data_IF_341822961915
#
_entry.id   IF_341822961915
#
_cell.length_a   1.000
_cell.length_b   1.000
_cell.length_c   1.000
_cell.angle_alpha   90.00
_cell.angle_beta   90.00
_cell.angle_gamma   90.00
#
_symmetry.space_group_name_H-M   'P 1'
#
loop_
_entity.id
_entity.type
_entity.pdbx_description
1 polymer ?
#
# COMPACT_ATOMS: atom_id res chain seq x y z
N UNK A 1 -15.34 19.37 7.09
CA UNK A 1 -14.19 18.09 7.27
C UNK A 1 -12.89 19.18 7.21
N UNK A 2 -11.70 18.47 7.92
CA UNK A 2 -10.41 19.78 7.48
C UNK A 2 -10.04 18.81 6.54
N UNK A 3 -8.25 19.20 6.26
CA UNK A 3 -7.72 19.02 5.22
C UNK A 3 -7.17 17.57 5.46
N UNK A 4 -6.73 17.32 6.80
CA UNK A 4 -6.16 16.23 7.51
C UNK A 4 -7.32 14.93 7.04
N UNK A 5 -8.81 15.78 7.76
CA UNK A 5 -9.76 14.18 7.50
C UNK A 5 -10.02 14.07 6.14
N UNK A 6 -10.15 15.01 5.12
CA UNK A 6 -10.66 15.03 4.18
C UNK A 6 -9.71 13.30 3.57
N UNK A 7 -8.15 14.15 3.54
CA UNK A 7 -6.86 13.32 2.92
C UNK A 7 -6.85 11.96 3.53
N UNK A 8 -6.89 11.96 4.96
CA UNK A 8 -7.16 10.61 5.42
C UNK A 8 -8.07 9.82 5.03
N UNK A 9 -9.17 9.92 4.72
CA UNK A 9 -10.33 9.40 4.64
C UNK A 9 -10.77 8.79 2.72
N UNK A 10 -9.38 9.65 2.54
CA UNK A 10 -9.33 9.80 0.61
C UNK A 10 -8.75 8.42 0.81
N UNK A 11 -7.29 8.38 1.27
CA UNK A 11 -6.09 7.54 0.96
C UNK A 11 -6.91 5.94 1.71
N UNK A 12 -7.59 6.26 2.56
CA UNK A 12 -8.53 4.67 3.32
C UNK A 12 -9.24 3.94 2.12
N UNK A 13 -10.11 5.02 1.76
CA UNK A 13 -10.78 4.76 0.67
C UNK A 13 -10.58 4.22 -0.44
N UNK A 14 -9.86 5.29 -0.85
CA UNK A 14 -8.99 5.45 -2.51
C UNK A 14 -8.00 3.72 -2.45
N UNK A 15 -7.93 3.40 -1.37
CA UNK A 15 -6.95 2.09 -1.03
C UNK A 15 -7.77 0.49 -1.30
N UNK A 16 -8.72 1.23 -0.74
CA UNK A 16 -9.91 -0.38 -0.18
C UNK A 16 -10.71 -0.45 -1.96
N UNK A 17 -10.68 1.27 -2.43
CA UNK A 17 -11.58 0.86 -3.79
C UNK A 17 -11.00 0.22 -4.69
N UNK A 18 -9.28 0.51 -4.87
CA UNK A 18 -8.22 -0.39 -5.38
C UNK A 18 -7.98 -2.03 -5.61
N UNK A 19 -8.26 -1.89 -4.05
CA UNK A 19 -8.18 -3.37 -3.44
C UNK A 19 -8.98 -4.20 -4.20
N UNK A 20 -10.17 -3.81 -3.95
CA UNK A 20 -11.60 -4.84 -4.44
C UNK A 20 -11.79 -5.04 -6.26
N UNK A 21 -10.96 -3.79 -6.92
CA UNK A 21 -11.13 -3.73 -8.11
C UNK A 21 -10.13 -4.65 -8.42
N UNK A 22 -9.10 -4.89 -8.25
CA UNK A 22 -7.62 -5.71 -8.82
C UNK A 22 -8.11 -7.06 -8.24
N UNK A 23 -8.77 -7.40 -6.89
CA UNK A 23 -8.69 -8.72 -6.21
C UNK A 23 -9.02 -9.50 -7.67
N UNK A 24 -9.68 -9.30 -8.14
CA UNK A 24 -10.66 -9.83 -9.31
C UNK A 24 -9.31 -10.17 -10.88
N UNK A 25 -8.69 -9.59 -10.70
CA UNK A 25 -7.45 -9.71 -11.63
C UNK A 25 -6.11 -10.57 -11.32
N UNK A 26 -6.33 -10.11 -10.02
CA UNK A 26 -5.08 -10.63 -9.34
C UNK A 26 -4.44 -12.18 -10.00
N UNK A 27 -3.41 -12.49 -10.49
CA UNK A 27 -2.29 -12.92 -11.20
C UNK A 27 -2.40 -13.41 -12.49
N UNK A 28 -3.36 -12.94 -13.39
CA UNK A 28 -3.25 -12.27 -14.73
C UNK A 28 -2.95 -12.29 -15.71
N UNK A 29 -2.05 -12.22 -16.57
CA UNK A 29 -2.01 -11.36 -17.49
C UNK A 29 -3.21 -10.51 -18.55
N UNK A 30 -2.77 -9.10 -18.65
CA UNK A 30 -3.79 -8.48 -19.56
C UNK A 30 -4.20 -9.02 -20.24
N UNK A 31 -3.57 -9.99 -21.26
CA UNK A 31 -5.04 -10.96 -22.08
C UNK A 31 -5.66 -11.76 -21.52
N UNK A 32 -5.27 -12.62 -20.64
CA UNK A 32 -6.08 -13.38 -19.95
C UNK A 32 -7.73 -12.16 -19.19
N UNK A 33 -7.12 -11.34 -18.32
CA UNK A 33 -8.29 -10.30 -18.36
C UNK A 33 -9.18 -10.35 -19.11
N UNK A 34 -8.87 -9.50 -20.15
CA UNK A 34 -9.64 -8.90 -21.38
C UNK A 34 -10.25 -10.33 -21.63
N UNK A 35 -9.80 -11.34 -22.54
CA UNK A 35 -10.41 -12.73 -22.50
C UNK A 35 -11.65 -13.08 -21.42
N UNK A 36 -11.47 -13.11 -20.30
CA UNK A 36 -12.25 -13.30 -19.32
C UNK A 36 -13.08 -12.34 -18.74
N UNK A 37 -13.17 -10.97 -19.34
CA UNK A 37 -13.86 -10.01 -18.94
C UNK A 37 -14.83 -9.23 -20.53
N UNK A 38 -14.34 -9.52 -21.19
CA UNK A 38 -14.81 -9.66 -22.85
C UNK A 38 -14.25 -7.74 -22.57
N UNK A 39 -12.39 -7.43 -22.51
CA UNK A 39 -12.35 -6.09 -22.25
C UNK A 39 -11.75 -5.66 -21.16
N UNK A 40 -11.44 -4.40 -21.17
CA UNK A 40 -10.47 -4.12 -20.16
C UNK A 40 -11.43 -3.91 -19.15
N UNK A 41 -11.30 -4.66 -17.54
CA UNK A 41 -12.29 -3.67 -16.58
C UNK A 41 -12.12 -2.14 -16.33
N UNK A 42 -13.60 -1.86 -16.33
CA UNK A 42 -13.55 -0.94 -16.00
C UNK A 42 -14.55 -0.36 -14.91
N UNK A 43 -14.21 -1.14 -13.77
CA UNK A 43 -14.85 -1.40 -12.59
C UNK A 43 -15.00 -2.26 -11.66
N UNK A 44 -16.20 -2.67 -11.01
CA UNK A 44 -16.29 -4.11 -10.29
C UNK A 44 -16.91 -5.16 -11.17
N UNK A 45 -16.30 -6.20 -11.31
CA UNK A 45 -16.26 -7.37 -12.01
C UNK A 45 -16.83 -8.61 -10.98
N UNK A 46 -17.21 -9.52 -11.44
CA UNK A 46 -17.10 -11.11 -10.95
C UNK A 46 -15.76 -11.52 -10.64
N UNK A 47 -15.88 -12.77 -10.17
CA UNK A 47 -14.33 -13.52 -9.94
C UNK A 47 -13.83 -13.88 -11.38
N UNK A 48 -12.80 -14.41 -11.19
CA UNK A 48 -12.22 -14.35 -12.16
C UNK A 48 -11.97 -16.27 -12.54
N UNK A 49 -12.88 -17.09 -11.41
CA UNK A 49 -13.47 -18.47 -12.16
C UNK A 49 -15.09 -18.27 -11.24
N UNK A 50 -15.93 -18.62 -12.23
CA UNK A 50 -16.82 -18.91 -11.10
C UNK A 50 -17.25 -19.54 -10.19
N UNK A 51 -16.43 -20.29 -10.03
CA UNK A 51 -16.33 -21.70 -8.99
C UNK A 51 -15.22 -21.32 -7.95
N UNK A 52 -15.38 -20.37 -7.51
CA UNK A 52 -14.10 -19.46 -6.96
C UNK A 52 -13.89 -20.36 -5.55
N UNK A 53 -14.73 -20.77 -4.89
CA UNK A 53 -15.10 -21.06 -3.34
C UNK A 53 -14.32 -22.82 -4.00
N UNK A 54 -13.95 -23.30 -4.91
CA UNK A 54 -12.91 -24.73 -5.25
C UNK A 54 -12.01 -24.66 -5.93
N UNK A 55 -11.66 -23.65 -6.33
CA UNK A 55 -11.30 -23.30 -7.90
C UNK A 55 -9.74 -23.07 -7.00
N UNK A 56 -8.92 -24.09 -6.92
CA UNK A 56 -7.33 -24.02 -6.62
C UNK A 56 -7.02 -23.35 -7.74
N UNK A 57 -5.49 -22.73 -7.42
CA UNK A 57 -4.77 -22.42 -6.04
C UNK A 57 -5.21 -21.23 -5.34
N UNK A 58 -6.53 -20.87 -6.02
CA UNK A 58 -7.00 -19.12 -5.25
C UNK A 58 -7.83 -19.71 -4.21
N UNK A 59 -8.88 -20.99 -4.24
CA UNK A 59 -9.81 -20.99 -3.36
C UNK A 59 -9.18 -21.22 -1.83
N UNK A 60 -10.03 -20.64 -1.21
CA UNK A 60 -11.53 -20.38 -1.24
C UNK A 60 -11.55 -18.96 -1.12
N UNK A 61 -11.15 -18.34 -2.08
CA UNK A 61 -11.45 -16.92 -1.41
C UNK A 61 -12.10 -16.09 -2.65
N UNK A 62 -13.50 -15.38 -2.52
CA UNK A 62 -14.18 -14.63 -3.21
C UNK A 62 -13.77 -13.71 -3.55
N UNK A 63 -12.29 -13.61 -4.80
CA UNK A 63 -11.99 -12.60 -5.31
C UNK A 63 -12.50 -11.88 -6.31
N UNK A 64 -13.44 -10.68 -6.36
CA UNK A 64 -14.10 -9.90 -6.88
C UNK A 64 -15.87 -9.52 -6.99
N UNK A 65 -16.54 -9.18 -7.51
CA UNK A 65 -17.75 -8.42 -7.23
C UNK A 65 -17.49 -7.87 -5.83
N UNK A 66 -16.85 -6.90 -5.73
CA UNK A 66 -16.46 -5.85 -4.97
C UNK A 66 -15.72 -5.79 -3.85
N UNK A 67 -15.60 -7.45 -3.15
CA UNK A 67 -14.68 -7.74 -1.91
C UNK A 67 -14.06 -7.16 -1.85
N UNK A 68 -13.21 -6.46 -0.73
CA UNK A 68 -11.63 -6.52 -0.29
C UNK A 68 -10.58 -7.79 0.21
N UNK A 69 -9.70 -7.53 0.06
CA UNK A 69 -8.43 -8.46 0.77
C UNK A 69 -7.68 -8.04 1.17
N UNK A 70 -6.43 -8.87 1.44
CA UNK A 70 -6.10 -8.83 3.04
C UNK A 70 -5.35 -7.57 3.00
N UNK A 71 -4.67 -6.86 1.73
CA UNK A 71 -5.03 -5.62 1.02
C UNK A 71 -5.73 -4.15 2.66
N UNK A 72 -6.86 -4.22 2.63
CA UNK A 72 -7.92 -3.56 3.14
C UNK A 72 -7.67 -4.25 4.99
N UNK A 73 -8.03 -5.62 5.10
CA UNK A 73 -8.22 -6.05 6.33
C UNK A 73 -6.79 -5.50 7.28
N UNK A 74 -5.70 -5.45 6.56
CA UNK A 74 -4.25 -5.62 7.06
C UNK A 74 -4.61 -3.69 7.79
N UNK A 75 -4.59 -3.53 6.46
CA UNK A 75 -4.84 -1.95 6.68
C UNK A 75 -5.71 -1.10 7.82
N UNK A 76 -7.09 -1.86 8.10
CA UNK A 76 -7.98 -1.64 9.25
C UNK A 76 -7.46 -2.41 10.64
N UNK A 77 -6.50 -3.33 10.48
CA UNK A 77 -6.14 -3.62 11.68
C UNK A 77 -5.13 -2.87 12.23
N UNK A 78 -4.01 -2.00 11.13
CA UNK A 78 -3.35 -1.39 11.56
C UNK A 78 -3.59 0.61 12.20
N UNK A 79 -4.47 0.61 11.43
CA UNK A 79 -5.74 1.82 11.82
C UNK A 79 -6.07 1.11 13.35
N UNK A 80 -6.69 0.31 13.61
CA UNK A 80 -6.78 0.22 14.60
C UNK A 80 -6.09 0.45 16.13
N UNK A 81 -4.72 -0.24 15.82
CA UNK A 81 -4.09 -0.03 16.80
C UNK A 81 -3.04 1.46 16.61
N UNK A 82 -3.03 2.15 15.49
CA UNK A 82 -3.01 3.69 15.90
C UNK A 82 -4.44 4.26 16.52
N UNK A 83 -6.02 3.88 16.58
CA UNK A 83 -6.80 4.31 16.79
C UNK A 83 -6.66 4.30 18.47
N UNK A 84 -6.22 2.96 18.88
CA UNK A 84 -5.75 2.70 20.60
C UNK A 84 -4.28 3.78 20.47
N UNK A 85 -3.78 3.34 20.54
CA UNK A 85 -2.34 3.91 20.81
C UNK A 85 -2.21 5.71 20.86
N UNK A 86 -2.77 6.33 19.66
CA UNK A 86 -2.40 7.42 19.06
C UNK A 86 -1.14 8.02 19.32
N UNK A 87 -0.70 7.58 18.71
CA UNK A 87 1.63 7.38 19.20
C UNK A 87 1.61 7.37 17.69
N UNK A 88 2.59 7.14 17.01
CA UNK A 88 3.48 6.79 16.30
C UNK A 88 3.97 5.19 16.95
N UNK A 89 3.81 4.36 16.06
CA UNK A 89 4.09 2.97 16.19
C UNK A 89 5.38 2.37 16.22
N UNK A 90 6.07 1.56 16.12
CA UNK A 90 7.40 0.60 16.13
C UNK A 90 7.59 -0.79 15.98
N UNK A 91 8.18 -1.28 15.80
CA UNK A 91 8.17 -3.01 15.66
C UNK A 91 7.37 -3.84 16.97
N UNK A 92 7.50 -3.14 18.20
CA UNK A 92 7.08 -3.71 19.48
C UNK A 92 5.54 -3.29 19.58
N UNK A 93 4.79 -2.23 19.27
CA UNK A 93 3.36 -2.40 18.58
C UNK A 93 3.00 -3.71 18.00
N UNK A 94 3.46 -3.62 17.20
CA UNK A 94 3.00 -4.80 16.08
C UNK A 94 2.80 -6.15 16.78
N UNK A 95 4.00 -6.24 17.51
CA UNK A 95 4.24 -7.75 18.45
C UNK A 95 2.79 -7.43 19.59
N UNK A 96 3.00 -6.34 20.26
CA UNK A 96 2.03 -6.44 21.49
C UNK A 96 0.60 -5.63 20.82
N UNK A 97 0.32 -5.08 20.19
CA UNK A 97 -1.51 -5.33 19.23
C UNK A 97 -1.74 -5.69 18.27
N UNK A 98 -1.09 -5.65 16.87
CA UNK A 98 -1.65 -5.95 15.76
C UNK A 98 -1.18 -7.25 15.46
N UNK A 99 -0.26 -7.98 16.27
CA UNK A 99 -0.58 -9.84 16.16
C UNK A 99 -1.25 -10.38 16.77
N UNK A 100 -1.96 -9.70 17.88
CA UNK A 100 -2.87 -10.01 19.38
C UNK A 100 -3.69 -9.89 18.36
N UNK A 101 -4.52 -8.95 17.63
CA UNK A 101 -5.31 -9.04 17.19
C UNK A 101 -5.65 -9.50 15.58
N UNK A 102 -4.81 -10.22 15.10
CA UNK A 102 -4.68 -11.02 13.79
C UNK A 102 -5.46 -12.18 14.42
N UNK A 103 -4.80 -12.90 15.66
CA UNK A 103 -5.22 -14.18 16.41
C UNK A 103 -6.46 -14.11 17.53
N UNK A 104 -6.52 -12.95 17.93
CA UNK A 104 -7.65 -13.51 19.23
C UNK A 104 -9.05 -12.23 18.53
N UNK A 105 -9.22 -11.53 17.93
CA UNK A 105 -10.32 -10.96 17.27
C UNK A 105 -10.71 -11.44 16.17
N UNK A 106 -12.36 -11.93 16.44
CA UNK A 106 -12.79 -12.57 14.93
C UNK A 106 -13.19 -11.17 14.48
N UNK A 107 -13.38 -11.30 13.23
CA UNK A 107 -14.12 -10.28 12.11
C UNK A 107 -14.41 -10.74 11.00
N UNK A 108 -15.33 -9.95 9.87
CA UNK A 108 -15.90 -10.57 9.16
C UNK A 108 -15.33 -10.02 7.90
N UNK A 109 -14.52 -11.48 7.08
CA UNK A 109 -13.74 -11.72 6.38
C UNK A 109 -14.30 -11.55 4.62
N UNK A 110 -14.77 -10.55 3.84
CA UNK A 110 -15.45 -10.82 3.16
C UNK A 110 -15.17 -11.99 1.96
N UNK A 111 -14.01 -11.90 1.65
CA UNK A 111 -13.83 -13.61 0.49
C UNK A 111 -13.82 -14.79 0.98
N UNK A 112 -14.16 -14.72 2.48
CA UNK A 112 -14.65 -16.23 3.15
C UNK A 112 -15.81 -15.79 3.43
N UNK A 113 -16.67 -14.69 3.15
CA UNK A 113 -18.24 -14.43 3.35
C UNK A 113 -18.69 -15.25 4.49
N UNK A 114 -17.55 -14.87 5.55
CA UNK A 114 -17.38 -15.51 6.68
C UNK A 114 -16.77 -15.19 8.07
N UNK A 115 -17.15 -15.29 9.63
CA UNK A 115 -16.56 -14.52 10.89
C UNK A 115 -15.50 -15.64 10.69
N UNK A 116 -14.26 -15.01 10.57
CA UNK A 116 -13.66 -15.16 10.33
C UNK A 116 -11.25 -14.45 11.75
N UNK A 117 -10.79 -15.12 11.86
CA UNK A 117 -9.40 -14.41 12.28
C UNK A 117 -8.68 -14.06 11.10
N UNK A 118 -8.59 -12.40 10.88
CA UNK A 118 -7.38 -11.88 9.86
C UNK A 118 -6.38 -13.46 9.43
N UNK A 119 -5.71 -14.06 10.50
CA UNK A 119 -4.72 -14.71 10.08
C UNK A 119 -4.93 -16.02 9.15
N UNK A 120 -6.81 -16.28 9.40
CA UNK A 120 -7.27 -17.73 8.69
C UNK A 120 -6.83 -17.66 7.10
N UNK A 121 -6.92 -15.85 6.86
CA UNK A 121 -7.28 -15.66 5.43
C UNK A 121 -5.54 -14.94 4.93
N UNK A 122 -5.00 -14.57 5.88
CA UNK A 122 -3.71 -13.68 5.49
C UNK A 122 -2.83 -14.76 4.18
N UNK A 123 -1.95 -14.57 3.34
CA UNK A 123 -1.25 -14.67 2.72
C UNK A 123 -0.07 -15.15 3.80
N UNK A 124 1.22 -16.01 3.50
CA UNK A 124 1.99 -16.76 4.22
C UNK A 124 2.96 -15.44 4.81
N UNK A 125 3.43 -14.64 4.11
CA UNK A 125 4.75 -14.07 4.51
C UNK A 125 3.54 -12.77 6.23
N UNK A 126 2.19 -12.89 6.05
CA UNK A 126 1.79 -12.10 7.20
C UNK A 126 1.69 -12.84 8.04
N UNK A 127 1.56 -14.64 7.91
CA UNK A 127 0.92 -15.31 9.09
C UNK A 127 2.85 -15.56 9.49
N UNK A 128 3.74 -15.02 9.00
CA UNK A 128 5.15 -15.10 9.34
C UNK A 128 5.33 -14.13 10.73
N UNK A 129 4.22 -13.27 10.93
CA UNK A 129 4.30 -12.18 12.04
C UNK A 129 3.61 -12.84 13.84
N UNK A 130 3.13 -14.06 13.15
CA UNK A 130 2.79 -14.55 14.47
C UNK A 130 3.23 -15.90 14.40
N UNK A 131 4.02 -16.66 13.76
CA UNK A 131 5.01 -17.57 13.73
C UNK A 131 6.17 -17.40 14.48
N UNK A 132 6.59 -15.93 14.43
CA UNK A 132 7.73 -15.35 14.81
C UNK A 132 7.54 -14.72 16.07
N UNK A 133 6.91 -14.06 16.14
CA UNK A 133 6.26 -13.23 17.55
C UNK A 133 5.77 -13.64 18.52
N UNK A 134 4.34 -14.35 18.14
CA UNK A 134 3.65 -15.26 19.12
C UNK A 134 4.40 -15.98 19.24
N UNK A 135 4.80 -17.35 18.93
CA UNK A 135 5.07 -18.60 18.64
C UNK A 135 6.62 -18.52 18.93
N UNK A 136 7.72 -17.71 17.80
CA UNK A 136 8.69 -18.06 18.29
C UNK A 136 9.48 -17.34 19.05
N UNK A 137 8.79 -16.12 19.78
CA UNK A 137 8.95 -15.38 20.37
C UNK A 137 10.86 -14.36 20.43
N UNK A 138 10.60 -14.02 18.74
CA UNK A 138 11.38 -13.90 18.67
C UNK A 138 11.66 -11.84 18.41
N UNK A 139 12.63 -11.22 19.07
CA UNK A 139 12.85 -9.96 19.10
C UNK A 139 12.55 -9.58 18.26
N UNK A 140 11.14 -8.30 18.07
CA UNK A 140 10.64 -7.36 16.90
C UNK A 140 11.32 -6.99 15.56
N UNK A 141 12.23 -6.09 16.32
CA UNK A 141 13.16 -5.78 14.98
C UNK A 141 13.56 -6.79 14.24
N UNK A 142 14.08 -7.97 14.57
CA UNK A 142 14.28 -9.21 13.58
C UNK A 142 13.35 -10.23 13.40
N UNK A 143 12.52 -9.97 13.61
CA UNK A 143 11.73 -11.12 13.21
C UNK A 143 11.10 -11.69 12.05
N UNK A 144 11.46 -10.34 10.92
CA UNK A 144 11.09 -10.16 9.80
C UNK A 144 12.12 -10.81 8.75
N UNK A 145 13.14 -11.10 9.14
CA UNK A 145 14.34 -11.92 8.94
C UNK A 145 14.05 -12.99 8.27
N UNK A 146 14.56 -13.81 7.50
CA UNK A 146 14.07 -15.19 6.72
C UNK A 146 12.52 -15.19 5.89
N UNK A 147 11.88 -14.21 6.16
CA UNK A 147 10.17 -14.45 5.69
C UNK A 147 11.19 -14.61 4.08
N UNK A 148 9.38 -14.78 3.50
CA UNK A 148 9.05 -14.49 2.34
C UNK A 148 8.93 -12.88 1.74
N UNK A 149 10.03 -12.34 0.68
CA UNK A 149 9.84 -11.46 0.40
C UNK A 149 9.29 -10.73 -0.41
N UNK A 150 7.93 -9.97 0.08
CA UNK A 150 7.03 -9.82 -0.87
C UNK A 150 6.02 -8.49 -0.89
N UNK A 151 5.37 -7.90 -1.33
CA UNK A 151 4.76 -6.54 -1.52
C UNK A 151 3.76 -6.41 0.03
N UNK A 152 3.55 -7.37 1.09
CA UNK A 152 2.96 -7.69 2.02
C UNK A 152 2.65 -6.98 3.24
N UNK A 153 3.98 -6.20 3.95
CA UNK A 153 4.47 -4.95 4.20
C UNK A 153 4.13 -3.89 3.17
N UNK A 154 4.38 -3.64 1.95
CA UNK A 154 3.65 -2.70 1.76
C UNK A 154 2.58 -2.21 1.27
N UNK A 155 1.68 -3.11 1.13
CA UNK A 155 -0.13 -3.06 0.55
C UNK A 155 -0.58 -2.22 1.69
N UNK A 156 -0.40 -2.46 3.27
CA UNK A 156 -1.14 -1.81 4.10
C UNK A 156 -0.52 -0.56 4.97
N UNK A 157 0.50 -0.12 3.93
CA UNK A 157 1.45 0.79 4.91
C UNK A 157 1.13 2.27 4.79
N UNK A 158 -0.23 2.52 3.82
CA UNK A 158 -0.58 3.80 3.91
C UNK A 158 -1.15 4.43 5.00
N UNK A 159 -1.43 3.92 6.14
CA UNK A 159 -1.95 4.21 7.35
C UNK A 159 -0.13 5.24 8.08
N UNK A 160 0.83 4.31 7.76
CA UNK A 160 2.27 5.36 8.55
C UNK A 160 2.08 6.33 7.74
N UNK A 161 1.98 6.42 6.56
CA UNK A 161 2.23 8.00 5.28
C UNK A 161 1.25 8.67 6.00
N UNK A 162 0.04 8.39 6.61
CA UNK A 162 -1.05 9.54 7.14
C UNK A 162 -1.00 9.90 8.64
N UNK A 163 -0.22 9.22 9.28
CA UNK A 163 0.57 10.01 10.57
C UNK A 163 1.24 10.83 10.70
N UNK A 164 2.00 10.56 8.99
CA UNK A 164 3.30 11.52 9.37
C UNK A 164 3.35 12.36 7.93
N UNK A 165 2.19 12.81 7.69
CA UNK A 165 1.73 13.44 6.67
C UNK A 165 2.58 14.89 6.80
N UNK A 166 3.17 15.44 5.45
CA UNK A 166 3.99 16.61 5.54
C UNK A 166 5.43 16.16 5.95
N UNK A 167 5.65 14.44 6.50
CA UNK A 167 6.98 14.23 6.36
C UNK A 167 7.34 12.97 6.08
N UNK A 168 8.23 13.02 4.68
CA UNK A 168 8.15 11.72 4.28
C UNK A 168 9.54 11.12 5.17
N UNK A 169 10.24 11.57 4.94
CA UNK A 169 11.55 11.02 5.55
C UNK A 169 11.45 10.31 7.45
N UNK A 170 10.40 11.01 8.14
CA UNK A 170 9.66 10.30 9.36
C UNK A 170 8.86 8.89 9.05
N UNK A 171 7.74 9.28 8.22
CA UNK A 171 7.22 8.24 7.32
C UNK A 171 7.90 6.78 6.53
N UNK A 172 9.14 7.27 6.23
CA UNK A 172 9.81 6.20 6.55
C UNK A 172 10.58 5.41 7.23
N UNK A 173 10.84 6.38 8.10
CA UNK A 173 11.93 5.73 9.11
C UNK A 173 10.64 4.64 10.28
N UNK A 174 9.66 5.30 10.74
CA UNK A 174 8.07 4.52 11.18
C UNK A 174 7.86 2.94 10.55
N UNK A 175 8.02 3.75 9.01
CA UNK A 175 7.49 2.38 8.42
C UNK A 175 8.78 1.27 8.47
N UNK A 176 9.63 1.50 8.00
CA UNK A 176 11.00 0.30 8.41
C UNK A 176 10.81 0.13 9.97
N UNK A 177 10.63 0.40 10.79
CA UNK A 177 10.24 0.23 11.90
C UNK A 177 8.81 -0.17 12.50
N UNK A 178 8.10 -0.40 12.33
CA UNK A 178 6.85 -1.25 12.22
C UNK A 178 6.98 -2.54 11.19
N UNK A 179 7.67 -2.37 9.93
CA UNK A 179 7.36 -3.34 9.36
C UNK A 179 8.77 -4.47 9.52
N UNK A 180 9.62 -3.86 10.71
CA UNK A 180 10.87 -5.08 10.96
C UNK A 180 10.65 -6.09 11.03
N UNK A 181 9.32 -6.58 12.00
CA UNK A 181 8.71 -8.16 12.22
C UNK A 181 7.88 -8.67 11.15
N UNK A 182 7.83 -7.89 10.09
CA UNK A 182 6.92 -8.41 8.80
C UNK A 182 7.80 -9.17 7.83
N UNK A 183 8.90 -7.71 7.39
CA UNK A 183 9.34 -7.98 6.21
C UNK A 183 11.17 -7.71 6.35
N UNK A 184 11.58 -8.00 5.58
CA UNK A 184 13.52 -7.62 5.30
C UNK A 184 13.43 -7.46 3.77
N UNK A 185 15.24 -6.91 3.63
CA UNK A 185 15.53 -6.52 2.16
C UNK A 185 14.58 -5.66 1.68
N UNK A 186 13.95 -5.69 0.06
CA UNK A 186 13.41 -5.09 -0.83
C UNK A 186 11.84 -5.03 -0.65
N UNK A 187 11.30 -6.18 0.52
CA UNK A 187 10.07 -6.03 1.01
C UNK A 187 9.64 -4.81 1.71
N UNK A 188 10.92 -4.73 2.80
CA UNK A 188 11.09 -4.08 4.36
C UNK A 188 11.12 -2.13 3.27
N UNK A 189 12.11 -2.41 2.40
CA UNK A 189 12.32 -0.91 1.55
C UNK A 189 11.23 -0.49 0.83
N UNK A 190 10.04 -1.21 0.64
CA UNK A 190 8.99 -1.03 -0.25
C UNK A 190 8.31 -0.55 0.51
N UNK A 191 7.78 -1.03 1.97
CA UNK A 191 7.33 -0.49 2.69
C UNK A 191 7.57 1.05 3.04
N UNK A 192 8.75 1.27 3.50
CA UNK A 192 9.11 2.65 4.02
C UNK A 192 8.55 3.47 2.99
N UNK A 193 9.07 3.17 1.61
CA UNK A 193 9.23 4.34 0.54
C UNK A 193 7.64 4.84 0.03
N UNK A 194 6.53 3.77 -0.09
CA UNK A 194 5.27 3.64 -0.10
C UNK A 194 4.84 4.94 1.26
N UNK A 195 5.26 4.62 2.26
CA UNK A 195 4.42 5.41 2.94
C UNK A 195 5.32 6.98 3.43
N UNK A 196 6.21 7.21 2.66
CA UNK A 196 7.12 8.04 2.50
C UNK A 196 6.02 9.13 1.61
N UNK A 197 5.98 8.39 0.59
CA UNK A 197 4.93 8.83 -1.03
C UNK A 197 3.75 8.97 -0.21
N UNK A 198 2.86 8.66 0.52
CA UNK A 198 1.43 8.84 0.76
C UNK A 198 1.60 10.17 1.97
N UNK A 199 2.53 10.23 2.51
CA UNK A 199 3.28 11.80 3.49
C UNK A 199 3.11 12.23 2.67
N UNK A 200 4.07 12.64 1.59
CA UNK A 200 4.16 13.37 0.80
C UNK A 200 3.05 14.26 -0.40
N UNK A 201 2.31 13.16 -0.54
CA UNK A 201 0.86 13.14 -0.96
C UNK A 201 -0.60 14.09 -0.62
N UNK A 202 -0.35 13.99 0.63
CA UNK A 202 -1.29 14.63 1.76
C UNK A 202 -0.83 15.97 1.68
N UNK A 203 0.93 16.49 1.38
CA UNK A 203 0.97 18.01 2.01
C UNK A 203 0.21 18.85 1.08
N UNK A 204 -0.49 19.93 1.63
CA UNK A 204 -1.19 21.00 1.30
C UNK A 204 -0.67 21.50 -0.51
N UNK A 205 -1.21 21.04 -1.48
CA UNK A 205 -0.64 21.84 -2.81
C UNK A 205 0.49 20.91 -3.73
N UNK A 206 0.61 19.30 -3.01
CA UNK A 206 1.39 18.65 -3.30
C UNK A 206 1.00 18.07 -4.93
N UNK A 207 1.78 17.57 -5.79
CA UNK A 207 1.68 17.54 -7.01
C UNK A 207 2.27 16.15 -7.62
N UNK A 208 2.17 15.07 -8.49
CA UNK A 208 2.88 14.27 -8.83
C UNK A 208 4.57 13.93 -8.52
N UNK A 209 4.93 15.58 -9.09
CA UNK A 209 6.31 15.08 -8.88
C UNK A 209 7.19 15.30 -7.74
N UNK A 210 6.32 15.85 -6.43
CA UNK A 210 6.61 15.48 -5.25
C UNK A 210 6.29 14.41 -4.60
N UNK A 211 5.56 13.89 -4.64
CA UNK A 211 5.13 11.79 -4.43
C UNK A 211 6.29 11.15 -5.24
N UNK A 212 6.98 11.69 -6.08
CA UNK A 212 7.98 10.58 -7.02
C UNK A 212 9.17 11.29 -6.27
N UNK A 213 9.41 12.05 -6.35
CA UNK A 213 10.62 12.75 -5.52
C UNK A 213 10.80 12.27 -3.93
N UNK A 214 9.23 12.74 -3.44
CA UNK A 214 9.70 12.07 -1.77
C UNK A 214 9.89 10.64 -1.90
N UNK A 215 8.77 9.26 -2.70
CA UNK A 215 9.72 8.24 -2.96
C UNK A 215 11.20 8.34 -3.30
N UNK A 216 11.30 8.80 -4.24
CA UNK A 216 12.82 8.46 -4.46
C UNK A 216 14.11 9.00 -3.48
N UNK A 217 13.64 9.87 -3.14
CA UNK A 217 14.84 10.53 -1.66
C UNK A 217 15.19 9.61 -0.77
N UNK A 218 13.91 8.91 -0.47
CA UNK A 218 14.43 7.79 0.66
C UNK A 218 14.64 5.92 0.03
N UNK A 219 14.18 5.95 -1.40
CA UNK A 219 14.37 4.63 -1.71
C UNK A 219 15.80 4.32 -1.95
N UNK A 220 16.21 3.43 -1.52
CA UNK A 220 17.72 2.79 -1.62
C UNK A 220 17.77 1.40 -2.84
N UNK A 221 19.42 1.36 -3.37
CA UNK A 221 19.53 -0.04 -3.98
C UNK A 221 18.54 -0.37 -5.42
N UNK A 222 17.89 -1.44 -5.33
CA UNK A 222 17.24 -2.07 -6.08
C UNK A 222 16.06 -1.56 -6.52
N UNK A 223 15.40 -0.77 -5.53
CA UNK A 223 13.90 -0.28 -5.16
C UNK A 223 14.11 1.42 -5.57
N UNK A 224 15.02 1.98 -5.45
CA UNK A 224 15.63 3.17 -6.24
C UNK A 224 15.56 3.04 -7.50
N UNK A 225 16.58 2.42 -8.08
CA UNK A 225 16.99 1.68 -9.39
C UNK A 225 15.75 1.14 -10.50
N UNK A 226 14.53 0.97 -9.80
CA UNK A 226 13.36 0.52 -10.18
C UNK A 226 12.85 1.48 -10.60
N UNK A 227 12.51 2.74 -9.41
CA UNK A 227 11.79 3.92 -9.35
C UNK A 227 12.53 5.13 -10.57
N UNK A 228 13.94 4.59 -10.81
CA UNK A 228 14.42 5.22 -11.90
C UNK A 228 14.02 5.17 -12.82
N UNK A 229 14.10 3.47 -13.19
CA UNK A 229 13.86 2.86 -14.89
C UNK A 229 12.13 3.59 -15.11
N UNK A 230 11.52 3.37 -14.09
CA UNK A 230 9.98 3.07 -14.70
C UNK A 230 9.56 4.66 -14.88
N UNK A 231 10.07 5.15 -13.62
CA UNK A 231 9.28 6.95 -13.96
C UNK A 231 9.72 7.67 -15.09
N UNK A 232 11.16 7.05 -15.44
CA UNK A 232 11.89 7.43 -16.77
C UNK A 232 11.29 7.04 -18.30
N UNK A 233 10.73 6.26 -18.28
CA UNK A 233 9.85 5.06 -19.18
C UNK A 233 8.58 5.81 -19.15
N UNK A 234 8.41 6.22 -18.55
CA UNK A 234 6.32 6.96 -18.64
C UNK A 234 7.23 8.52 -18.57
N UNK A 235 8.09 9.67 -18.49
CA UNK A 235 8.41 10.35 -18.50
C UNK A 235 7.95 11.11 -20.06
N UNK A 236 7.08 12.41 -20.02
CA UNK A 236 6.63 12.93 -20.79
C UNK A 236 5.97 12.23 -22.14
N UNK A 237 5.27 11.20 -21.35
CA UNK A 237 4.35 10.67 -22.52
C UNK A 237 2.87 11.67 -22.32
N UNK A 238 2.06 11.25 -23.28
CA UNK A 238 0.59 11.92 -22.61
C UNK A 238 -0.32 10.99 -22.04
N UNK A 239 -1.36 11.19 -21.29
CA UNK A 239 -2.04 10.77 -20.40
C UNK A 239 -2.83 10.10 -21.95
N UNK A 240 -2.44 8.78 -21.35
CA UNK A 240 -3.70 7.59 -22.57
C UNK A 240 -5.04 7.82 -22.73
N UNK A 241 -5.40 7.89 -23.97
CA UNK A 241 -6.64 8.52 -24.84
C UNK A 241 -7.77 7.08 -25.14
N UNK A 242 -7.35 6.00 -25.22
CA UNK A 242 -7.87 4.72 -25.54
C UNK A 242 -7.09 3.82 -25.02
N UNK A 243 -7.82 2.80 -25.02
CA UNK A 243 -7.97 1.56 -24.87
C UNK A 243 -6.13 0.24 -25.67
N UNK A 244 -6.20 1.49 -26.43
CA UNK A 244 -4.64 0.66 -27.46
C UNK A 244 -3.13 1.58 -26.78
N UNK A 245 -3.29 2.94 -26.10
CA UNK A 245 -2.23 3.36 -25.35
C UNK A 245 -2.29 3.01 -24.26
N UNK A 246 -3.26 2.72 -23.52
CA UNK A 246 -3.52 2.07 -22.39
C UNK A 246 -2.98 0.26 -22.01
N UNK A 247 -2.75 -0.75 -23.14
CA UNK A 247 -1.98 -1.20 -23.62
C UNK A 247 -0.44 -1.39 -23.57
N UNK A 248 -0.24 -0.02 -24.43
CA UNK A 248 1.17 -0.01 -24.93
C UNK A 248 1.57 0.69 -23.51
N UNK A 249 1.17 1.45 -22.47
CA UNK A 249 1.35 1.79 -21.40
C UNK A 249 1.89 0.62 -20.66
N UNK A 250 1.08 -0.41 -20.15
CA UNK A 250 1.12 -1.28 -19.65
C UNK A 250 2.31 -2.57 -19.93
N UNK A 251 2.79 -2.75 -21.01
CA UNK A 251 4.00 -3.18 -22.03
C UNK A 251 5.30 -2.19 -21.53
N UNK A 252 4.81 -1.15 -21.52
CA UNK A 252 6.19 -0.13 -21.70
C UNK A 252 6.52 -0.19 -20.05
N UNK A 253 5.57 -0.22 -18.79
CA UNK A 253 5.83 -0.50 -17.65
C UNK A 253 6.76 -1.84 -16.96
N UNK A 254 5.81 -2.69 -17.84
CA UNK A 254 6.60 -3.83 -17.55
C UNK A 254 7.63 -4.19 -17.86
N UNK A 255 8.33 -3.45 -18.91
CA UNK A 255 9.34 -3.89 -19.44
C UNK A 255 10.96 -2.89 -18.72
N UNK A 256 10.02 -2.19 -18.08
CA UNK A 256 10.78 -1.00 -17.45
C UNK A 256 11.24 -1.65 -15.77
N UNK A 257 10.48 -2.43 -15.27
CA UNK A 257 10.75 -2.75 -13.71
C UNK A 257 11.09 -4.51 -14.22
N UNK A 258 11.16 -5.25 -15.17
CA UNK A 258 11.03 -6.83 -15.00
C UNK A 258 12.81 -7.04 -14.50
N UNK A 259 14.11 -6.11 -15.59
CA UNK A 259 15.31 -6.41 -14.34
C UNK A 259 15.35 -6.25 -12.59
N UNK A 260 13.97 -5.96 -12.37
CA UNK A 260 14.51 -5.78 -10.87
C UNK A 260 13.30 -6.68 -10.06
N UNK A 261 12.09 -7.25 -10.73
CA UNK A 261 11.22 -8.20 -10.68
C UNK A 261 12.23 -9.46 -10.18
N UNK A 262 11.85 -10.03 -8.60
CA UNK A 262 12.45 -11.53 -8.35
C UNK A 262 11.51 -12.47 -8.93
N UNK A 263 10.29 -12.17 -9.37
CA UNK A 263 8.88 -12.94 -9.51
C UNK A 263 9.21 -13.38 -11.11
N UNK A 264 9.78 -13.20 -12.17
CA UNK A 264 9.78 -13.24 -13.28
C UNK A 264 8.50 -12.89 -14.00
N UNK A 265 8.70 -13.65 -15.68
CA UNK A 265 7.48 -13.21 -16.42
C UNK A 265 6.41 -13.91 -16.75
N UNK A 266 6.37 -14.98 -15.75
CA UNK A 266 5.37 -15.57 -15.77
C UNK A 266 4.63 -15.62 -14.09
N UNK A 267 4.02 -14.97 -13.46
CA UNK A 267 3.52 -14.09 -12.16
C UNK A 267 3.53 -15.59 -11.34
N UNK A 268 2.43 -16.94 -12.04
CA UNK A 268 2.23 -18.11 -11.68
C UNK A 268 2.90 -19.01 -11.48
N UNK A 269 4.13 -19.07 -12.63
CA UNK A 269 5.17 -19.71 -12.29
C UNK A 269 6.14 -19.23 -12.13
N UNK A 270 6.55 -18.71 -10.86
CA UNK A 270 7.78 -18.00 -10.38
C UNK A 270 9.10 -18.72 -10.53
N UNK A 271 9.94 -17.57 -10.87
CA UNK A 271 11.63 -17.83 -11.15
C UNK A 271 12.13 -18.43 -9.94
N UNK A 272 13.23 -19.42 -9.86
CA UNK A 272 13.92 -19.96 -9.06
C UNK A 272 14.66 -18.90 -7.75
N UNK A 273 14.78 -17.88 -8.65
CA UNK A 273 15.37 -16.23 -6.98
C UNK A 273 14.13 -15.39 -6.59
N UNK A 274 12.97 -16.46 -6.75
CA UNK A 274 11.42 -15.42 -6.61
C UNK A 274 11.49 -15.59 -5.19
N UNK A 275 11.15 -13.85 -4.23
CA UNK A 275 10.84 -13.65 -3.17
C UNK A 275 11.99 -14.02 -1.83
N UNK A 276 13.20 -14.21 -2.62
CA UNK A 276 14.80 -14.19 -1.96
C UNK A 276 15.36 -12.57 -1.54
N UNK A 277 15.83 -12.27 -0.54
CA UNK A 277 16.33 -11.51 -0.22
C UNK A 277 17.09 -10.99 -1.35
N UNK A 278 17.58 -9.84 -1.74
CA UNK A 278 18.59 -8.91 -2.93
C UNK A 278 18.54 -7.63 -2.50
N UNK A 279 19.83 -7.26 -3.54
CA UNK A 279 19.80 -5.39 -3.25
C UNK A 279 19.49 -5.01 -4.76
N UNK A 280 19.53 -5.84 -5.78
CA UNK A 280 19.55 -5.23 -6.86
C UNK A 280 17.95 -5.55 -7.27
N UNK A 281 17.40 -6.07 -6.15
CA UNK A 281 15.60 -6.29 -7.09
C UNK A 281 14.60 -5.29 -6.06
N UNK A 282 13.17 -5.48 -6.38
CA UNK A 282 12.64 -4.67 -5.98
C UNK A 282 10.79 -5.22 -5.68
N UNK A 283 10.33 -4.64 -5.37
CA UNK A 283 8.80 -5.23 -4.94
C UNK A 283 8.30 -4.54 -6.25
N UNK A 284 7.80 -5.44 -7.08
CA UNK A 284 7.31 -4.83 -8.08
C UNK A 284 6.25 -3.83 -8.81
N UNK A 285 5.39 -3.90 -7.46
CA UNK A 285 3.76 -3.16 -7.25
C UNK A 285 4.46 -1.91 -6.96
N UNK A 286 4.94 -1.22 -5.97
CA UNK A 286 5.57 0.05 -6.22
C UNK A 286 5.99 0.83 -6.96
N UNK A 287 7.36 0.26 -7.90
CA UNK A 287 7.35 1.07 -9.04
C UNK A 287 6.50 0.74 -10.22
N UNK A 288 5.80 0.23 -10.14
CA UNK A 288 4.49 -0.06 -11.29
C UNK A 288 3.66 0.40 -10.46
N UNK A 289 3.03 1.08 -9.48
CA UNK A 289 1.87 1.99 -9.03
C UNK A 289 2.60 3.37 -9.45
N UNK A 290 3.84 4.02 -8.83
CA UNK A 290 4.27 5.06 -8.78
C UNK A 290 4.63 5.48 -10.32
N UNK A 291 4.69 4.78 -11.64
CA UNK A 291 5.01 4.48 -12.66
C UNK A 291 3.60 5.16 -13.79
N UNK A 292 1.87 4.17 -13.36
CA UNK A 292 0.70 4.97 -13.64
C UNK A 292 0.75 5.74 -13.14
N UNK A 293 0.55 6.15 -11.67
CA UNK A 293 0.37 7.35 -10.97
C UNK A 293 1.06 8.47 -12.02
N UNK A 294 2.06 8.28 -12.33
CA UNK A 294 2.58 9.58 -13.75
C UNK A 294 2.03 9.29 -14.85
N UNK A 295 2.17 8.57 -15.46
CA UNK A 295 1.04 7.92 -16.57
C UNK A 295 0.19 8.96 -16.59
N UNK A 296 -1.00 9.13 -15.60
CA UNK A 296 -2.34 9.39 -15.62
C UNK A 296 -2.55 10.67 -14.77
N UNK A 297 -1.02 11.63 -14.50
CA UNK A 297 -0.83 12.51 -14.27
C UNK A 297 -1.62 12.84 -12.72
N UNK A 298 -1.91 11.90 -11.69
CA UNK A 298 -2.40 11.78 -10.47
C UNK A 298 -3.94 11.51 -10.71
N UNK A 299 -4.83 11.23 -11.66
CA UNK A 299 -5.95 11.07 -12.23
C UNK A 299 -6.36 9.88 -11.22
N UNK A 300 -7.28 10.00 -10.56
CA UNK A 300 -7.38 8.30 -9.58
C UNK A 300 -8.23 7.52 -10.42
N UNK A 301 -9.05 7.54 -11.54
CA UNK A 301 -9.52 6.31 -11.98
C UNK A 301 -9.08 6.25 -13.29
N UNK A 302 -8.30 6.67 -13.60
CA UNK A 302 -6.70 5.99 -14.87
C UNK A 302 -6.12 5.34 -14.02
N UNK A 303 -4.83 5.88 -13.13
CA UNK A 303 -4.49 4.93 -12.51
C UNK A 303 -4.60 3.93 -11.60
N UNK A 304 -5.77 4.10 -11.26
CA UNK A 304 -6.37 2.38 -10.40
C UNK A 304 -6.61 2.07 -11.53
N UNK A 305 -7.48 1.93 -12.82
CA UNK A 305 -7.72 1.08 -14.01
C UNK A 305 -6.54 0.56 -14.59
N UNK A 306 -5.87 1.25 -14.74
CA UNK A 306 -4.27 1.06 -15.29
C UNK A 306 -3.81 0.00 -14.20
N UNK A 307 -3.69 0.09 -13.18
CA UNK A 307 -3.08 -0.83 -12.31
C UNK A 307 -4.29 -2.37 -12.24
N UNK A 308 -5.03 -2.20 -12.01
CA UNK A 308 -5.88 -3.61 -12.31
C UNK A 308 -6.03 -4.33 -13.37
N UNK A 309 -5.64 -3.37 -14.40
CA UNK A 309 -5.38 -4.18 -16.18
C UNK A 309 -4.03 -4.50 -15.90
N UNK A 310 -3.31 -3.81 -15.50
CA UNK A 310 -1.81 -4.43 -15.52
C UNK A 310 -1.91 -6.28 -15.27
N UNK A 311 -2.69 -6.83 -13.97
CA UNK A 311 -2.54 -8.02 -13.73
C UNK A 311 -1.73 -8.15 -12.86
N UNK A 312 -1.15 -9.55 -12.90
CA UNK A 312 -0.38 -9.82 -11.87
C UNK A 312 -0.28 -9.67 -10.03
N UNK A 313 0.12 -8.74 -9.43
CA UNK A 313 -0.38 -8.20 -8.51
C UNK A 313 -1.43 -7.07 -7.88
N UNK A 314 -2.08 -7.24 -9.06
CA UNK A 314 -3.33 -6.24 -9.34
C UNK A 314 -3.87 -5.55 -8.09
N UNK A 315 -4.26 -6.22 -7.14
CA UNK A 315 -4.80 -5.46 -5.88
C UNK A 315 -3.85 -5.32 -5.34
N UNK A 316 -2.43 -5.28 -4.48
CA UNK A 316 -1.81 -4.00 -4.50
C UNK A 316 -1.24 -3.03 -4.90
N UNK A 317 -0.57 -3.29 -6.35
CA UNK A 317 -0.33 -2.32 -6.98
C UNK A 317 -1.58 -1.43 -7.51
N UNK A 318 -3.11 -1.63 -7.26
CA UNK A 318 -4.15 -0.86 -7.54
C UNK A 318 -4.39 0.06 -5.78
N UNK A 319 -3.85 -0.78 -4.95
CA UNK A 319 -4.24 -0.14 -3.62
C UNK A 319 -3.00 1.00 -3.64
N UNK A 320 -1.75 0.46 -3.26
CA UNK A 320 -0.59 1.80 -3.91
C UNK A 320 -1.13 2.87 -4.51
N UNK A 321 -1.54 2.51 -5.92
CA UNK A 321 -1.64 3.88 -6.94
C UNK A 321 -3.19 4.19 -6.58
N UNK A 322 -4.34 3.82 -6.12
CA UNK A 322 -5.03 4.29 -5.35
C UNK A 322 -4.97 4.84 -4.20
N UNK A 323 -3.94 4.73 -3.35
CA UNK A 323 -3.76 5.64 -2.18
C UNK A 323 -3.44 7.32 -2.40
N UNK A 324 -1.99 7.13 -3.38
CA UNK A 324 -1.31 7.84 -3.75
C UNK A 324 -2.37 9.01 -4.36
N UNK A 325 -3.17 8.70 -5.54
CA UNK A 325 -3.96 9.43 -6.15
C UNK A 325 -4.99 9.68 -5.35
N UNK A 326 -5.56 9.15 -4.11
CA UNK A 326 -7.01 9.91 -3.08
C UNK A 326 -5.77 10.62 -2.35
N UNK A 327 -4.91 10.21 -2.13
CA UNK A 327 -4.24 11.12 -1.42
C UNK A 327 -3.60 12.43 -1.75
N UNK A 328 -3.21 13.20 -3.25
CA UNK A 328 -3.27 13.80 -3.92
C UNK A 328 -4.96 14.80 -3.90
N UNK A 329 -5.50 14.31 -4.56
CA UNK A 329 -7.43 14.89 -4.64
C UNK A 329 -8.17 14.92 -3.71
N UNK A 330 -8.18 13.91 -2.85
CA UNK A 330 -9.20 14.51 -1.59
C UNK A 330 -10.09 13.09 -1.80
N UNK A 331 -11.05 13.42 -1.10
CA UNK A 331 -12.69 12.19 -1.17
C UNK A 331 -13.31 12.25 -2.64
N UNK A 332 -12.70 13.40 -3.15
CA UNK A 332 -13.62 13.62 -4.48
C UNK A 332 -13.51 13.20 -5.51
N UNK A 333 -11.95 12.89 -5.70
CA UNK A 333 -11.56 11.71 -6.84
C UNK A 333 -11.75 10.48 -6.68
N UNK A 334 -12.55 9.86 -5.85
CA UNK A 334 -12.85 8.00 -5.03
C UNK A 334 -13.97 8.44 -5.50
N UNK A 335 -14.40 7.45 -7.33
CA UNK A 335 -15.43 7.64 -7.48
C UNK A 335 -16.96 6.89 -6.09
N UNK A 336 -17.92 7.53 -6.09
CA UNK A 336 -18.75 7.19 -4.91
C UNK A 336 -19.59 5.81 -5.43
N UNK A 337 -19.65 5.86 -6.64
CA UNK A 337 -20.31 4.59 -7.36
C UNK A 337 -19.54 2.95 -7.11
N UNK A 338 -17.83 3.13 -7.10
CA UNK A 338 -17.39 2.20 -6.67
C UNK A 338 -17.13 1.54 -5.32
N UNK A 339 -16.97 3.32 -4.56
CA UNK A 339 -17.09 3.04 -2.72
C UNK A 339 -18.41 2.48 -2.28
N UNK A 340 -19.19 2.80 -2.52
CA UNK A 340 -20.68 2.78 -2.01
C UNK A 340 -20.76 1.34 -2.55
N UNK A 341 -20.84 0.55 -3.61
CA UNK A 341 -20.50 -0.70 -3.70
C UNK A 341 -19.37 -1.69 -3.46
N UNK A 342 -18.47 -1.41 -3.33
CA UNK A 342 -17.30 -1.98 -2.24
C UNK A 342 -17.89 -1.94 -1.19
N UNK A 343 -18.07 -1.09 -0.17
CA UNK A 343 -18.88 -0.99 1.17
C UNK A 343 -20.08 -2.21 1.49
N UNK A 344 -20.48 -1.96 0.32
CA UNK A 344 -21.89 -2.88 0.52
C UNK A 344 -21.56 -4.26 0.41
N UNK A 345 -21.09 -4.60 -0.80
CA UNK A 345 -20.62 -6.29 -1.14
C UNK A 345 -19.61 -6.51 -0.04
N UNK A 346 -18.97 -5.85 0.75
CA UNK A 346 -17.43 -6.10 1.88
C UNK A 346 -18.38 -6.21 3.20
N UNK A 347 -19.39 -5.68 3.05
CA UNK A 347 -20.05 -5.30 4.33
C UNK A 347 -19.17 -4.37 5.48
N UNK A 348 -18.46 -3.26 4.97
CA UNK A 348 -17.60 -2.46 5.86
C UNK A 348 -17.86 -0.69 5.25
N UNK A 349 -18.03 -0.39 6.84
CA UNK A 349 -17.58 1.36 6.58
C UNK A 349 -16.27 1.81 6.24
N UNK A 350 -15.90 1.49 5.08
CA UNK A 350 -14.37 2.39 4.95
C UNK A 350 -14.37 3.30 5.46
N UNK A 351 -15.65 4.56 5.02
CA UNK A 351 -15.56 5.64 5.46
C UNK A 351 -15.34 6.37 7.08
N UNK A 352 -15.36 5.42 7.57
CA UNK A 352 -15.42 5.51 9.42
C UNK A 352 -13.57 4.88 9.81
N UNK A 353 -13.86 3.73 8.99
CA UNK A 353 -12.27 3.48 8.98
C UNK A 353 -11.16 4.63 8.58
N UNK A 354 -11.44 5.42 7.65
CA UNK A 354 -10.69 6.67 6.81
C UNK A 354 -10.91 7.86 8.39
N UNK A 355 -12.10 7.82 8.44
CA UNK A 355 -12.26 9.08 10.12
C UNK A 355 -11.44 8.70 11.31
N UNK A 356 -11.64 7.03 11.95
CA UNK A 356 -10.45 6.83 13.04
C UNK A 356 -9.11 6.98 12.82
N UNK A 357 -8.79 6.73 11.20
CA UNK A 357 -7.40 6.87 11.16
C UNK A 357 -6.95 8.46 11.13
N UNK A 358 -8.07 9.52 10.35
CA UNK A 358 -7.75 10.87 11.10
C UNK A 358 -7.50 11.40 11.95
N UNK A 359 -8.52 10.93 13.01
CA UNK A 359 -8.54 11.02 14.21
C UNK A 359 -7.39 10.83 15.25
N UNK A 360 -6.87 9.44 14.81
CA UNK A 360 -5.54 9.44 15.76
C UNK A 360 -4.72 10.12 14.82
N UNK A 361 -4.34 10.10 13.65
CA UNK A 361 -3.49 11.38 12.71
C UNK A 361 -3.66 12.39 13.27
N UNK A 362 -4.48 13.05 13.59
CA UNK A 362 -4.36 14.78 14.18
C UNK A 362 -4.28 15.27 15.40
N UNK A 363 -3.97 13.58 16.72
CA UNK A 363 -3.10 13.37 17.70
C UNK A 363 -1.71 13.08 17.24
N UNK A 364 -1.18 12.82 17.25
CA UNK A 364 0.01 12.37 16.52
C UNK A 364 0.79 13.50 16.08
N UNK A 365 -0.09 14.17 15.34
CA UNK A 365 0.86 15.15 14.27
C UNK A 365 0.56 16.88 15.29
N UNK A 366 -0.41 16.78 16.03
CA UNK A 366 -0.41 17.87 17.00
C UNK A 366 0.66 17.39 17.88
N UNK A 367 1.09 16.34 18.46
CA UNK A 367 2.20 15.89 19.65
C UNK A 367 3.61 16.32 18.67
N UNK A 368 3.51 15.73 17.36
CA UNK A 368 4.70 15.88 17.09
C UNK A 368 5.25 17.45 16.58
N UNK A 369 3.90 18.85 16.21
CA UNK A 369 4.19 20.30 16.04
C UNK A 369 4.53 20.52 17.62
N UNK A 370 4.16 19.97 19.06
CA UNK A 370 5.04 20.86 20.36
C UNK A 370 6.07 19.72 19.96
N UNK A 371 6.96 18.91 19.98
CA UNK A 371 7.85 18.48 19.75
C UNK A 371 8.83 19.03 19.04
N UNK A 372 8.75 19.44 17.41
CA UNK A 372 9.17 20.22 16.98
C UNK A 372 9.50 21.52 17.18
N UNK A 373 8.50 22.47 17.74
CA UNK A 373 8.68 23.64 18.81
C UNK A 373 10.12 23.40 19.73
N UNK A 374 9.45 22.68 21.18
CA UNK A 374 10.21 22.22 22.06
C UNK A 374 11.75 21.83 21.19
N UNK A 375 12.07 21.21 20.57
CA UNK A 375 13.41 20.97 19.75
C UNK A 375 13.59 22.13 19.29
N UNK A 376 13.08 23.19 18.46
CA UNK A 376 13.42 24.00 18.12
C UNK A 376 14.15 25.25 19.03
N UNK A 377 13.48 25.19 20.05
CA UNK A 377 13.86 26.26 21.28
C UNK A 377 15.03 25.73 22.14
N UNK A 378 15.06 24.65 22.24
CA UNK A 378 16.51 24.15 22.78
C UNK A 378 18.20 23.93 21.29
N UNK A 379 17.37 23.98 20.56
CA UNK A 379 18.50 24.01 19.50
C UNK A 379 18.63 25.64 19.33
N UNK A 380 18.13 26.49 19.51
CA UNK A 380 18.31 27.91 19.99
C UNK A 380 18.83 28.66 21.23
N UNK A 381 18.60 27.95 22.42
CA UNK A 381 19.55 27.63 23.22
C UNK A 381 20.50 27.68 23.10
N UNK A 382 21.10 26.31 22.64
CA UNK A 382 22.55 25.73 22.11
C UNK A 382 23.41 26.39 21.23
N UNK A 383 22.84 26.75 20.55
CA UNK A 383 23.51 27.98 19.32
C UNK A 383 23.30 29.96 19.56
N UNK A 384 22.85 29.93 20.69
CA UNK A 384 22.91 30.93 21.33
C UNK A 384 24.94 31.27 21.57
N UNK A 385 25.92 32.54 20.99
CA UNK A 385 26.80 32.20 21.45
C UNK A 385 26.85 32.68 23.15
N UNK A 386 27.73 32.46 23.70
CA UNK A 386 28.19 32.76 25.18
C UNK A 386 28.35 34.44 25.24
N UNK A 387 28.02 34.74 26.51
CA UNK A 387 28.51 36.34 26.40
C UNK A 387 30.18 36.12 26.41
N UNK A 388 31.01 37.25 25.39
CA UNK A 388 31.92 37.26 26.01
C UNK A 388 32.56 37.71 26.98
N UNK A 389 32.88 37.31 28.24
CA UNK A 389 32.97 38.27 29.45
C UNK A 389 34.48 38.49 29.03
#
# INVERSE_FOLDING_TARGET
>A
MSWLDDRAEAVITGAAVGDALGGATEGWTPEQIEQRYGGRVRGIVPPYYPDWRTARPIAPYHKGDGHVTDDTLMTRALVAVYAARRTHLDAYAVAEDLVPRMIGEPTWVPELEAEALILQRVFLAEKWLVARLHYGHVDPREAGVGNIVNCGAAMYMAPVGVVNAGDPRAAYAEAIDVTAPHQSSYGREAAGVFAAAVAAALTPGASVADVLAAARSVAHDGTAAALDAVTAAVAGLPVPASDQDERRLARLVREAVAPYDSVGPEYRNMSADARRPSRTKSIEELPVALGLLAAHAGDYRGSVLAAVNYGRDADSIAVMAGALAAGLGGTAVVPAEWLDAVQEASRMDLRATGRELAAAAADVLAADAERARTRAAALDALLREAPCD
#
